data_IF_074028896295
#
_entry.id   IF_074028896295
#
_cell.length_a   1.000
_cell.length_b   1.000
_cell.length_c   1.000
_cell.angle_alpha   90.00
_cell.angle_beta   90.00
_cell.angle_gamma   90.00
#
_symmetry.space_group_name_H-M   'P 1'
#
loop_
_entity.id
_entity.type
_entity.pdbx_description
1 polymer ?
#
# COMPACT_ATOMS: atom_id res chain seq x y z
N UNK A 1 -13.62 -17.61 15.66
CA UNK A 1 -12.77 -17.07 14.89
C UNK A 1 -12.98 -17.82 13.65
N UNK A 2 -13.08 -16.83 12.45
CA UNK A 2 -13.41 -17.56 11.20
C UNK A 2 -11.97 -16.99 10.88
N UNK A 3 -11.39 -18.23 9.79
CA UNK A 3 -10.54 -18.06 8.92
C UNK A 3 -10.10 -15.95 8.60
N UNK A 4 -11.41 -16.10 7.99
CA UNK A 4 -11.23 -14.46 7.71
C UNK A 4 -10.91 -13.06 8.69
N UNK A 5 -11.86 -13.71 10.01
CA UNK A 5 -11.67 -12.68 11.00
C UNK A 5 -9.82 -12.83 11.23
N UNK A 6 -9.40 -13.85 11.65
CA UNK A 6 -7.95 -13.92 12.07
C UNK A 6 -6.68 -13.54 11.04
N UNK A 7 -7.43 -13.69 9.69
CA UNK A 7 -6.42 -13.31 8.71
C UNK A 7 -6.71 -11.38 8.97
N UNK A 8 -7.57 -10.74 9.16
CA UNK A 8 -8.19 -9.47 9.79
C UNK A 8 -7.43 -8.81 10.39
N UNK A 9 -7.42 -9.98 11.46
CA UNK A 9 -6.99 -9.51 12.85
C UNK A 9 -5.39 -9.63 12.59
N UNK A 10 -4.67 -9.89 11.65
CA UNK A 10 -2.73 -9.65 11.24
C UNK A 10 -1.99 -11.63 11.43
N UNK A 11 -3.46 -12.63 11.87
CA UNK A 11 -3.19 -13.76 11.97
C UNK A 11 -2.36 -14.36 10.49
N UNK A 12 -1.36 -15.28 10.69
CA UNK A 12 -0.81 -16.06 9.60
C UNK A 12 -1.07 -17.26 9.67
N UNK A 13 -1.63 -17.89 8.71
CA UNK A 13 -2.49 -18.98 8.71
C UNK A 13 -1.48 -19.81 8.33
N UNK A 14 -1.35 -21.56 8.89
CA UNK A 14 -0.46 -22.26 8.33
C UNK A 14 -0.84 -22.48 6.85
N UNK A 15 0.75 -22.96 6.47
CA UNK A 15 0.75 -22.89 4.40
C UNK A 15 -0.45 -23.81 4.00
N UNK A 16 -0.89 -25.13 4.91
CA UNK A 16 -1.51 -26.31 4.42
C UNK A 16 -3.03 -25.80 4.55
N UNK A 17 -3.16 -24.55 5.19
CA UNK A 17 -4.42 -24.22 5.70
C UNK A 17 -5.39 -24.75 4.33
N UNK A 18 -6.15 -25.59 4.17
CA UNK A 18 -7.43 -25.73 3.68
C UNK A 18 -8.74 -24.67 3.89
N UNK A 19 -9.48 -24.24 2.90
CA UNK A 19 -10.76 -23.61 3.37
C UNK A 19 -11.04 -21.99 3.32
N UNK A 20 -9.41 -21.52 3.46
CA UNK A 20 -9.09 -20.56 4.17
C UNK A 20 -9.90 -19.02 3.19
N UNK A 21 -10.44 -19.79 1.76
CA UNK A 21 -10.82 -18.91 0.91
C UNK A 21 -9.99 -17.94 -0.27
N UNK A 22 -9.90 -17.23 -1.47
CA UNK A 22 -9.56 -16.83 -1.70
C UNK A 22 -8.66 -15.55 -1.55
N UNK A 23 -9.03 -14.81 -0.27
CA UNK A 23 -8.53 -13.91 0.50
C UNK A 23 -7.36 -14.23 1.20
N UNK A 24 -6.69 -15.62 1.89
CA UNK A 24 -5.48 -16.01 2.02
C UNK A 24 -4.67 -16.59 0.95
N UNK A 25 -3.91 -15.85 0.46
CA UNK A 25 -2.66 -16.21 0.10
C UNK A 25 -1.29 -16.57 0.30
N UNK A 26 -0.46 -16.82 -0.47
CA UNK A 26 0.99 -17.27 0.37
C UNK A 26 1.92 -16.28 0.43
N UNK A 27 2.22 -16.24 1.94
CA UNK A 27 3.14 -15.29 2.72
C UNK A 27 4.30 -15.61 2.86
N UNK A 28 5.20 -14.50 1.73
CA UNK A 28 6.58 -15.05 1.62
C UNK A 28 7.50 -14.11 3.03
N UNK A 29 8.07 -15.06 3.27
CA UNK A 29 9.64 -14.18 4.09
C UNK A 29 10.98 -13.44 3.12
N UNK A 30 11.31 -12.57 2.90
CA UNK A 30 11.63 -11.97 1.66
C UNK A 30 13.25 -11.44 2.97
N UNK A 31 14.43 -11.63 2.75
CA UNK A 31 15.84 -11.45 3.55
C UNK A 31 16.97 -10.63 2.47
N UNK A 32 16.84 -9.67 2.85
CA UNK A 32 17.53 -8.36 2.94
C UNK A 32 19.09 -8.14 3.64
N UNK A 33 20.05 -7.84 2.57
CA UNK A 33 20.76 -6.79 3.77
C UNK A 33 21.44 -5.74 2.89
N UNK A 34 21.93 -4.86 3.85
CA UNK A 34 22.72 -3.49 3.47
C UNK A 34 23.48 -3.30 4.27
N UNK A 35 25.00 -2.61 3.54
CA UNK A 35 26.22 -2.36 4.09
C UNK A 35 26.44 -1.74 5.45
N UNK A 36 25.20 -0.48 5.39
CA UNK A 36 24.81 0.38 6.99
C UNK A 36 24.02 -0.37 7.67
N UNK A 37 23.93 -1.59 7.39
CA UNK A 37 23.24 -2.21 8.28
C UNK A 37 24.33 -3.93 9.68
N UNK A 38 25.33 -3.14 9.14
CA UNK A 38 26.56 -4.42 9.66
C UNK A 38 25.73 -5.99 9.44
N UNK A 39 26.18 -6.88 10.38
CA UNK A 39 25.48 -8.30 10.08
C UNK A 39 23.85 -8.29 10.49
N UNK A 40 22.77 -7.26 10.48
CA UNK A 40 21.68 -7.45 10.77
C UNK A 40 20.99 -7.93 9.22
N UNK A 41 19.98 -8.39 9.61
CA UNK A 41 19.45 -8.98 8.46
C UNK A 41 18.00 -7.70 8.78
N UNK A 42 17.56 -7.74 7.55
CA UNK A 42 16.21 -7.04 7.38
C UNK A 42 15.12 -8.40 6.50
N UNK A 43 14.10 -8.74 6.95
CA UNK A 43 12.81 -9.89 6.97
C UNK A 43 11.70 -8.78 6.86
N UNK A 44 11.25 -9.33 5.92
CA UNK A 44 9.49 -8.67 5.07
C UNK A 44 8.96 -9.77 4.95
N UNK A 45 7.76 -9.45 5.30
CA UNK A 45 6.60 -10.45 5.44
C UNK A 45 5.37 -10.24 4.23
N UNK A 46 5.88 -10.23 2.72
CA UNK A 46 5.13 -9.63 1.57
C UNK A 46 4.44 -11.13 1.34
N UNK A 47 3.13 -10.43 0.79
CA UNK A 47 2.01 -11.75 0.33
C UNK A 47 3.00 -12.41 -1.38
N UNK A 48 2.94 -12.95 -1.47
CA UNK A 48 3.70 -13.58 -2.80
C UNK A 48 3.62 -13.34 -4.03
N UNK A 49 2.14 -12.88 -4.33
CA UNK A 49 2.28 -12.27 -5.55
C UNK A 49 2.93 -11.13 -5.63
N UNK A 50 2.69 -10.11 -4.34
CA UNK A 50 3.66 -8.62 -4.31
C UNK A 50 5.85 -8.83 -4.04
N UNK A 51 5.53 -10.13 -3.88
CA UNK A 51 7.19 -10.83 -3.58
C UNK A 51 8.04 -9.57 -4.77
N UNK A 52 7.75 -9.81 -6.04
CA UNK A 52 8.99 -9.47 -6.86
C UNK A 52 8.75 -7.33 -6.75
N UNK A 53 7.56 -7.14 -6.58
CA UNK A 53 7.68 -5.58 -6.21
C UNK A 53 8.65 -4.93 -5.16
N UNK A 54 8.09 -5.62 -3.89
CA UNK A 54 9.35 -5.80 -2.74
C UNK A 54 10.56 -5.86 -2.90
N UNK A 55 10.83 -6.48 -4.17
CA UNK A 55 12.34 -6.93 -3.93
C UNK A 55 12.77 -5.57 -4.56
N UNK A 56 11.99 -5.13 -5.82
CA UNK A 56 12.55 -3.78 -6.65
C UNK A 56 12.91 -2.80 -5.46
N UNK A 57 11.74 -2.20 -4.60
CA UNK A 57 11.95 -1.63 -3.87
C UNK A 57 12.47 -1.34 -2.36
N UNK A 58 13.02 -2.62 -2.19
CA UNK A 58 13.94 -2.96 -1.21
C UNK A 58 15.29 -2.79 -1.91
N UNK A 59 15.67 -2.91 -2.82
CA UNK A 59 16.56 -2.44 -4.54
C UNK A 59 17.36 -0.99 -4.49
N UNK A 60 15.80 -0.47 -4.82
CA UNK A 60 16.12 0.60 -4.71
C UNK A 60 16.57 1.61 -3.33
N UNK A 61 16.29 0.52 -2.28
CA UNK A 61 16.46 1.47 -0.73
C UNK A 61 18.38 0.67 -0.29
N UNK A 62 18.96 -0.12 -2.04
CA UNK A 62 20.06 -0.13 -1.42
C UNK A 62 19.95 -1.58 -0.76
N UNK A 63 19.22 -2.66 -0.72
CA UNK A 63 18.66 -3.28 0.30
C UNK A 63 19.13 -4.85 -0.97
N UNK A 64 19.86 -5.57 -0.56
CA UNK A 64 20.22 -6.58 -0.94
C UNK A 64 19.47 -7.76 -0.72
N UNK A 65 19.25 -9.08 -1.53
CA UNK A 65 18.61 -10.31 -1.19
C UNK A 65 19.33 -11.06 -1.04
N UNK A 66 19.48 -11.51 0.22
CA UNK A 66 19.89 -12.47 0.97
C UNK A 66 20.06 -14.46 1.06
N UNK A 67 18.70 -14.47 0.75
CA UNK A 67 18.17 -15.87 0.84
C UNK A 67 16.69 -15.51 -0.66
N UNK A 68 16.69 -17.13 -0.66
CA UNK A 68 15.78 -17.31 -1.77
C UNK A 68 14.08 -17.10 -0.64
N UNK A 69 13.24 -16.67 -1.07
CA UNK A 69 12.03 -15.96 -0.34
C UNK A 69 11.30 -17.58 -0.11
N UNK A 70 11.16 -17.38 0.96
CA UNK A 70 10.34 -18.90 2.02
C UNK A 70 8.87 -18.79 1.76
N UNK A 71 7.80 -19.19 2.30
CA UNK A 71 6.32 -19.23 2.23
C UNK A 71 6.05 -19.69 3.61
N UNK A 72 5.70 -18.75 4.66
CA UNK A 72 5.80 -18.66 5.88
C UNK A 72 4.46 -19.23 6.79
N UNK A 73 3.35 -18.98 5.31
CA UNK A 73 1.86 -19.21 6.17
C UNK A 73 1.09 -18.44 4.91
N UNK A 74 -0.08 -18.54 5.12
CA UNK A 74 -0.98 -17.73 4.37
C UNK A 74 -1.13 -16.53 5.09
N UNK A 75 -1.12 -15.47 4.78
CA UNK A 75 -1.65 -14.09 4.84
C UNK A 75 -2.65 -13.11 3.67
N UNK A 76 -3.41 -12.30 3.98
CA UNK A 76 -4.58 -11.76 3.78
C UNK A 76 -3.80 -10.95 2.22
N UNK A 77 -4.89 -11.50 1.02
CA UNK A 77 -4.31 -10.58 0.30
C UNK A 77 -4.14 -8.91 0.16
N UNK A 78 -3.26 -8.49 -0.46
CA UNK A 78 -3.00 -6.82 -0.22
C UNK A 78 -2.68 -6.42 -2.13
N UNK A 79 -3.15 -5.41 -1.80
CA UNK A 79 -3.12 -4.62 -3.03
C UNK A 79 -1.77 -3.76 -3.25
N UNK A 80 -0.90 -3.62 -3.96
CA UNK A 80 0.35 -2.63 -4.21
C UNK A 80 -0.51 -1.34 -3.79
N UNK A 81 0.35 -0.72 -2.98
CA UNK A 81 -0.60 1.00 -2.13
C UNK A 81 1.14 1.89 -2.74
N UNK A 82 1.14 2.90 -2.83
CA UNK A 82 1.60 4.13 -2.43
C UNK A 82 3.36 3.61 -1.65
N UNK A 83 4.16 4.01 -1.91
CA UNK A 83 4.70 4.12 -3.38
C UNK A 83 5.09 2.94 -3.92
N UNK A 84 4.89 1.78 -3.56
CA UNK A 84 5.21 0.51 -3.81
C UNK A 84 4.72 0.01 -5.30
N UNK A 85 3.50 0.34 -5.57
CA UNK A 85 3.24 0.55 -6.78
C UNK A 85 3.97 1.53 -8.40
N UNK A 86 4.21 2.72 -7.43
CA UNK A 86 5.14 3.50 -8.50
C UNK A 86 6.56 2.98 -8.22
N UNK A 87 6.84 2.15 -7.77
CA UNK A 87 8.21 1.31 -8.04
C UNK A 87 8.63 0.06 -8.79
N UNK A 88 7.91 -0.44 -8.61
CA UNK A 88 7.06 -1.61 -10.05
C UNK A 88 6.86 -1.42 -11.32
N UNK A 89 5.85 0.05 -11.46
CA UNK A 89 5.22 0.39 -12.85
C UNK A 89 5.69 1.65 -13.38
N UNK A 90 6.47 2.12 -12.62
CA UNK A 90 7.53 3.80 -13.01
C UNK A 90 8.63 3.87 -11.99
N UNK A 91 9.96 2.64 -12.18
CA UNK A 91 10.76 2.75 -11.07
C UNK A 91 11.73 4.27 -11.91
N UNK A 92 11.59 4.42 -12.78
CA UNK A 92 12.32 5.89 -13.58
C UNK A 92 11.77 6.93 -12.22
N UNK A 93 10.85 6.58 -11.82
CA UNK A 93 10.07 7.70 -11.03
C UNK A 93 10.28 7.25 -9.53
N UNK A 94 11.16 6.54 -9.47
CA UNK A 94 10.85 6.09 -7.74
C UNK A 94 11.50 6.87 -6.61
N UNK A 95 12.47 7.81 -7.09
CA UNK A 95 13.02 8.46 -6.23
C UNK A 95 12.11 9.67 -5.75
N UNK A 96 11.43 10.46 -6.96
CA UNK A 96 9.91 11.31 -6.40
C UNK A 96 9.63 10.63 -5.27
N UNK A 97 8.89 9.30 -5.88
CA UNK A 97 7.46 9.07 -5.20
C UNK A 97 8.12 8.51 -3.68
N UNK A 98 9.59 8.16 -3.22
CA UNK A 98 10.18 7.83 -1.93
C UNK A 98 10.30 9.40 -1.01
N UNK A 99 10.46 10.23 -1.96
CA UNK A 99 10.83 11.58 -1.67
C UNK A 99 9.32 11.79 -1.01
N UNK A 100 8.29 11.72 -0.93
CA UNK A 100 6.97 12.14 -0.67
C UNK A 100 6.59 11.14 0.58
N UNK A 101 7.04 10.41 1.08
CA UNK A 101 6.70 9.50 1.99
C UNK A 101 7.02 10.12 3.44
N UNK A 102 8.17 10.47 3.81
CA UNK A 102 8.18 11.76 4.72
C UNK A 102 7.27 12.54 5.17
N UNK A 103 6.23 13.61 4.05
CA UNK A 103 5.50 13.90 4.07
C UNK A 103 3.94 13.66 4.48
N UNK A 104 4.15 12.56 3.35
CA UNK A 104 3.04 11.55 3.98
C UNK A 104 2.86 10.81 5.85
N UNK A 105 3.77 10.60 6.07
CA UNK A 105 3.58 10.43 7.52
C UNK A 105 3.46 11.59 8.26
N UNK A 106 4.25 12.40 7.94
CA UNK A 106 4.13 13.33 9.03
C UNK A 106 2.50 14.36 9.26
N UNK A 107 1.40 13.82 7.79
CA UNK A 107 0.42 14.05 8.08
C UNK A 107 -0.56 13.14 8.82
N UNK A 108 0.09 11.83 8.42
CA UNK A 108 -0.75 10.75 8.47
C UNK A 108 -0.73 11.28 10.36
N UNK A 109 0.31 11.03 10.89
CA UNK A 109 0.11 11.12 12.65
C UNK A 109 -1.18 12.46 12.92
N UNK A 110 -1.45 13.34 12.32
CA UNK A 110 -2.73 14.27 12.59
C UNK A 110 -3.76 13.97 12.12
N UNK A 111 -3.82 12.85 11.45
CA UNK A 111 -5.29 12.15 10.91
C UNK A 111 -6.47 12.19 12.16
N UNK A 112 -5.68 11.50 13.42
CA UNK A 112 -6.62 11.51 14.28
C UNK A 112 -7.09 12.78 15.23
N UNK A 113 -5.94 13.87 15.62
CA UNK A 113 -6.11 15.13 16.13
C UNK A 113 -6.46 15.88 15.77
N UNK A 114 -6.45 16.07 14.26
CA UNK A 114 -6.37 17.22 13.21
C UNK A 114 -7.10 16.51 11.99
N UNK A 115 -8.38 15.78 12.00
CA UNK A 115 -8.63 14.99 10.55
C UNK A 115 -8.78 16.02 9.63
N UNK A 116 -9.40 17.45 9.64
CA UNK A 116 -9.42 18.75 8.99
C UNK A 116 -8.43 18.62 7.93
N UNK A 117 -7.37 19.15 8.96
CA UNK A 117 -6.03 19.98 8.36
C UNK A 117 -5.29 18.78 7.91
N UNK A 118 -5.58 17.46 7.92
CA UNK A 118 -4.80 16.43 7.29
C UNK A 118 -5.68 16.17 6.36
N UNK A 119 -7.06 16.17 6.12
CA UNK A 119 -7.28 15.74 4.75
C UNK A 119 -6.61 17.18 3.78
N UNK A 120 -6.55 18.35 4.36
CA UNK A 120 -6.54 19.74 3.94
C UNK A 120 -4.90 19.50 3.00
N UNK A 121 -3.82 19.05 3.94
CA UNK A 121 -2.74 18.87 3.84
C UNK A 121 -2.45 17.64 2.51
N UNK A 122 -3.21 16.57 2.53
CA UNK A 122 -2.80 15.53 1.97
C UNK A 122 -3.66 16.43 0.30
N UNK A 123 -4.97 16.82 0.58
CA UNK A 123 -5.40 17.81 -1.00
C UNK A 123 -3.78 18.67 -1.71
N UNK A 124 -3.74 19.12 -0.75
CA UNK A 124 -2.35 19.72 -1.36
C UNK A 124 -0.79 19.14 -1.54
N UNK A 125 -0.54 18.34 -0.76
CA UNK A 125 0.29 17.34 -1.55
C UNK A 125 0.30 16.91 -2.66
N UNK A 126 -1.36 16.30 -2.95
CA UNK A 126 -1.35 15.67 -4.60
C UNK A 126 -1.77 17.07 -5.31
N UNK A 127 -2.46 18.15 -4.47
CA UNK A 127 -2.34 19.01 -5.98
C UNK A 127 -0.69 19.50 -6.63
N UNK A 128 0.31 19.37 -5.58
CA UNK A 128 2.01 19.97 -5.78
C UNK A 128 2.39 18.38 -7.13
N UNK A 129 2.01 17.22 -6.69
CA UNK A 129 1.76 15.94 -7.23
C UNK A 129 1.39 16.26 -8.90
N UNK A 130 0.13 16.31 -8.89
CA UNK A 130 -0.73 16.50 -10.14
C UNK A 130 0.05 17.39 -11.28
N UNK A 131 0.95 18.47 -10.80
CA UNK A 131 1.68 19.55 -12.09
C UNK A 131 3.15 19.01 -12.71
N UNK A 132 3.52 17.51 -11.40
CA UNK A 132 5.12 17.03 -12.04
C UNK A 132 4.83 14.76 -12.57
N UNK A 133 3.94 14.37 -11.33
CA UNK A 133 3.83 13.40 -11.89
C UNK A 133 2.68 12.72 -11.50
N UNK A 134 1.64 13.08 -12.47
CA UNK A 134 -0.23 13.05 -12.07
C UNK A 134 -0.37 11.41 -11.83
N UNK A 135 0.79 10.24 -12.22
CA UNK A 135 0.51 9.08 -12.30
C UNK A 135 0.74 8.81 -10.94
N UNK A 136 1.39 9.09 -10.24
CA UNK A 136 1.31 9.02 -8.72
C UNK A 136 -0.12 9.21 -7.67
N UNK A 137 -1.36 10.01 -8.28
CA UNK A 137 -2.21 10.43 -7.94
C UNK A 137 -3.36 9.37 -7.21
N UNK A 138 -3.63 8.30 -7.52
CA UNK A 138 -4.73 7.10 -7.31
C UNK A 138 -4.01 6.37 -6.24
N UNK A 139 -3.14 5.78 -6.40
CA UNK A 139 -2.43 5.64 -5.01
C UNK A 139 -1.73 6.03 -4.30
N UNK A 140 -1.69 7.36 -4.74
CA UNK A 140 -1.07 8.16 -3.38
C UNK A 140 -2.33 8.60 -2.44
N UNK A 141 -3.45 9.11 -3.41
CA UNK A 141 -4.77 9.43 -2.93
C UNK A 141 -5.85 8.23 -2.21
N UNK A 142 -5.67 6.63 -2.19
CA UNK A 142 -6.05 5.43 -2.11
C UNK A 142 -4.79 5.25 -0.51
N UNK A 143 -4.15 5.38 -0.52
CA UNK A 143 -2.64 5.69 0.74
C UNK A 143 -3.29 6.31 1.82
N UNK A 144 -2.97 7.70 1.44
CA UNK A 144 -4.22 8.51 2.32
C UNK A 144 -5.67 8.22 2.82
N UNK A 145 -6.21 7.54 1.87
CA UNK A 145 -7.28 6.98 2.43
C UNK A 145 -7.15 5.91 3.82
N UNK A 146 -6.73 4.85 3.08
CA UNK A 146 -6.40 4.03 4.18
C UNK A 146 -6.12 4.41 5.56
N UNK A 147 -4.92 5.99 5.73
CA UNK A 147 -4.58 6.59 6.42
C UNK A 147 -5.81 6.60 7.79
N UNK A 148 -6.81 7.35 6.41
CA UNK A 148 -8.39 7.48 7.52
C UNK A 148 -9.40 6.58 7.58
N UNK A 149 -9.14 5.58 7.12
CA UNK A 149 -9.77 4.22 7.30
C UNK A 149 -8.98 3.83 8.77
N UNK A 150 -7.93 3.64 9.19
CA UNK A 150 -7.67 3.42 10.08
C UNK A 150 -8.05 4.21 11.60
N UNK A 151 -8.12 5.47 10.95
CA UNK A 151 -8.80 5.74 12.45
C UNK A 151 -10.83 6.31 12.10
N UNK A 152 -11.28 4.93 11.36
CA UNK A 152 -12.51 4.82 11.26
C UNK A 152 -13.39 6.21 10.85
N UNK A 153 -12.64 6.98 9.63
CA UNK A 153 -12.99 8.18 9.43
C UNK A 153 -13.41 7.82 7.81
N UNK A 154 -14.30 6.99 7.48
CA UNK A 154 -15.31 6.42 6.09
C UNK A 154 -15.45 7.65 5.42
N UNK A 155 -15.79 8.84 5.92
CA UNK A 155 -16.21 9.85 5.03
C UNK A 155 -14.74 10.55 4.77
N UNK A 156 -13.66 10.62 5.16
CA UNK A 156 -12.85 11.30 4.42
C UNK A 156 -12.12 10.28 3.53
N UNK A 157 -11.94 8.61 3.90
CA UNK A 157 -11.48 7.83 2.83
C UNK A 157 -12.21 7.68 1.61
N UNK A 158 -14.10 7.85 1.64
CA UNK A 158 -14.44 7.89 0.63
C UNK A 158 -14.26 9.16 -0.08
N UNK A 159 -13.94 10.06 0.34
CA UNK A 159 -13.74 11.76 -0.53
C UNK A 159 -12.42 11.36 -0.95
N UNK A 160 -11.18 10.80 -0.51
CA UNK A 160 -10.20 10.59 -1.22
C UNK A 160 -10.32 9.16 -1.78
N UNK A 161 -10.56 8.11 -1.93
CA UNK A 161 -11.39 7.61 -3.29
C UNK A 161 -11.58 8.29 -4.74
N UNK A 162 -12.71 8.61 -4.23
CA UNK A 162 -13.34 9.63 -5.33
C UNK A 162 -11.73 11.16 -6.33
N UNK A 163 -11.46 11.00 -5.10
CA UNK A 163 -9.94 11.63 -5.58
C UNK A 163 -9.04 11.37 -6.13
N UNK A 164 -8.74 9.89 -5.91
CA UNK A 164 -8.17 8.67 -7.15
C UNK A 164 -8.84 8.74 -8.32
N UNK A 165 -9.94 8.40 -8.12
CA UNK A 165 -10.53 8.43 -9.50
C UNK A 165 -11.06 9.49 -10.42
N UNK A 166 -10.91 10.34 -9.75
CA UNK A 166 -10.91 11.94 -10.76
C UNK A 166 -9.83 11.82 -11.20
N UNK A 167 -8.59 11.76 -9.91
CA UNK A 167 -7.06 11.95 -11.26
C UNK A 167 -6.97 11.48 -11.89
N UNK A 168 -7.56 9.59 -12.23
CA UNK A 168 -7.47 9.42 -13.29
C UNK A 168 -7.55 9.61 -14.61
N UNK A 169 -9.82 10.11 -14.62
CA UNK A 169 -10.18 10.66 -15.65
C UNK A 169 -9.78 12.01 -15.92
N UNK A 170 -8.94 12.86 -14.88
CA UNK A 170 -8.33 14.45 -15.45
C UNK A 170 -7.22 14.41 -16.16
N UNK A 171 -6.42 13.16 -16.16
CA UNK A 171 -5.11 13.34 -16.57
C UNK A 171 -4.96 12.34 -17.77
N UNK A 172 -6.19 11.51 -18.00
CA UNK A 172 -6.57 10.59 -18.88
C UNK A 172 -5.47 9.00 -18.45
N UNK A 173 -5.06 8.85 -17.42
CA UNK A 173 -4.32 8.00 -16.98
C UNK A 173 -5.34 6.45 -17.06
N UNK A 174 -4.05 5.59 -17.41
CA UNK A 174 -4.88 3.75 -17.79
C UNK A 174 -5.43 3.63 -16.31
N UNK A 175 -6.71 2.99 -16.24
CA UNK A 175 -7.41 2.27 -14.98
C UNK A 175 -6.88 0.83 -15.20
N UNK A 176 -6.30 0.32 -14.12
CA UNK A 176 -5.99 -1.35 -13.64
C UNK A 176 -7.34 -1.74 -13.22
N UNK A 177 -7.92 -2.25 -13.76
CA UNK A 177 -9.21 -2.71 -13.93
C UNK A 177 -9.55 -3.53 -12.22
N UNK A 178 -8.62 -4.29 -12.21
CA UNK A 178 -8.44 -5.36 -11.04
C UNK A 178 -7.80 -4.60 -9.77
N UNK A 179 -6.69 -4.09 -10.22
CA UNK A 179 -6.17 -3.22 -8.58
C UNK A 179 -7.61 -2.42 -8.16
N UNK A 180 -8.27 -1.73 -9.46
CA UNK A 180 -9.65 -0.94 -8.69
C UNK A 180 -10.30 -1.61 -8.10
N UNK A 181 -11.10 -2.64 -8.67
CA UNK A 181 -11.92 -3.87 -7.83
C UNK A 181 -11.18 -4.26 -6.87
N UNK A 182 -10.07 -4.45 -6.40
CA UNK A 182 -9.43 -4.77 -4.74
C UNK A 182 -9.51 -3.59 -3.92
N UNK A 183 -9.28 -2.45 -4.38
CA UNK A 183 -9.57 -1.87 -3.60
C UNK A 183 -10.57 -0.98 -3.61
N UNK A 184 -11.65 -1.21 -4.40
CA UNK A 184 -13.38 -0.75 -4.24
C UNK A 184 -13.36 -1.55 -3.06
N UNK A 185 -13.20 -2.93 -3.24
CA UNK A 185 -14.17 -3.90 -2.24
C UNK A 185 -13.30 -3.65 -0.97
N UNK A 186 -12.13 -3.07 -0.79
CA UNK A 186 -11.78 -2.72 0.38
C UNK A 186 -11.57 -1.54 1.08
N UNK A 187 -12.66 -0.72 0.47
CA UNK A 187 -13.08 0.94 1.32
C UNK A 187 -14.45 0.44 1.15
N UNK A 188 -15.48 -0.66 0.60
CA UNK A 188 -16.34 -1.05 0.42
C UNK A 188 -16.57 -1.35 2.13
N UNK A 189 -15.52 -2.65 2.12
CA UNK A 189 -16.25 -3.40 3.56
C UNK A 189 -15.37 -2.45 5.10
N UNK A 190 -14.87 -1.40 4.29
CA UNK A 190 -14.68 -0.84 5.44
C UNK A 190 -15.54 0.55 5.66
N UNK A 191 -16.65 0.79 5.29
CA UNK A 191 -17.65 1.49 5.04
C UNK A 191 -17.90 2.32 4.57
N UNK A 192 -16.50 2.66 3.92
CA UNK A 192 -16.04 4.14 3.22
C UNK A 192 -17.13 4.62 1.19
N UNK A 193 -17.70 3.42 1.24
CA UNK A 193 -18.32 3.10 -0.59
C UNK A 193 -19.71 2.33 -0.01
N UNK A 194 -20.62 3.11 -1.14
CA UNK A 194 -21.91 2.12 -1.62
C UNK A 194 -21.86 0.44 -1.53
#
# INVERSE_FOLDING_TARGET
MSYEELLTAGGVLPPDTEGAGERAVPLTARTYRHPGLDDRVVVRLVAGELGAAEDLAAAFLGLEQDAEPVVVGLGPRQSLGFPEWVLVHHPEDGHHALGVVPDLEKVARQVKSKPKAAMDAYVELGARLAASVPHFLPTFYEQAGRVFLAEENATYAAQLFTRARKAEAEHGLTVDEERLDAVFLEFALAGALP
#
